data_IF_736430456743
#
_entry.id   IF_736430456743
#
_cell.length_a   1.000
_cell.length_b   1.000
_cell.length_c   1.000
_cell.angle_alpha   90.00
_cell.angle_beta   90.00
_cell.angle_gamma   90.00
#
_symmetry.space_group_name_H-M   'P 1'
#
loop_
_entity.id
_entity.type
_entity.pdbx_description
1 polymer ?
#
# COMPACT_ATOMS: atom_id res chain seq x y z
N UNK A 1 -5.65 27.15 -1.48
CA UNK A 1 -6.23 27.28 -3.07
C UNK A 1 -5.24 26.68 -3.99
N UNK A 2 -5.40 26.04 -5.25
CA UNK A 2 -4.82 26.00 -6.17
C UNK A 2 -4.51 26.53 -7.39
N UNK A 3 -3.89 26.69 -8.25
CA UNK A 3 -3.88 27.11 -9.24
C UNK A 3 -3.70 25.97 -10.88
N UNK A 4 -4.41 26.26 -11.63
CA UNK A 4 -4.49 25.34 -13.17
C UNK A 4 -3.46 26.61 -13.74
N UNK A 5 -2.64 25.96 -14.68
CA UNK A 5 -1.94 27.34 -15.48
C UNK A 5 -1.58 26.43 -16.91
N UNK A 6 -1.72 26.88 -17.98
CA UNK A 6 -1.67 26.67 -19.26
C UNK A 6 -0.42 27.03 -19.74
N UNK A 7 0.62 26.73 -20.34
CA UNK A 7 1.77 27.29 -21.02
C UNK A 7 1.48 27.68 -22.36
N UNK A 8 2.47 28.28 -23.38
CA UNK A 8 2.15 28.86 -25.06
C UNK A 8 1.61 27.51 -25.61
N UNK A 9 3.24 26.44 -25.30
CA UNK A 9 2.77 25.12 -25.94
C UNK A 9 1.86 24.03 -25.35
N UNK A 10 0.85 24.48 -24.84
CA UNK A 10 -0.29 23.28 -24.24
C UNK A 10 -0.29 22.48 -23.22
N UNK A 11 1.07 23.00 -22.43
CA UNK A 11 1.13 22.27 -21.41
C UNK A 11 0.68 22.63 -20.00
N UNK A 12 -0.15 21.75 -19.64
CA UNK A 12 -0.95 22.23 -18.31
C UNK A 12 -0.60 21.64 -17.19
N UNK A 13 -0.44 22.84 -15.84
CA UNK A 13 0.50 22.85 -14.80
C UNK A 13 -0.29 22.59 -13.84
N UNK A 14 -0.76 22.26 -12.55
CA UNK A 14 -1.32 21.94 -11.33
C UNK A 14 -0.10 22.83 -10.21
N UNK A 15 -0.68 23.68 -9.43
CA UNK A 15 0.44 24.18 -8.60
C UNK A 15 -0.85 24.46 -7.29
N UNK A 16 0.15 23.71 -5.93
CA UNK A 16 -0.25 24.71 -4.72
C UNK A 16 -1.18 23.66 -4.20
N UNK A 17 -2.20 23.89 -3.54
CA UNK A 17 -3.42 22.78 -2.84
C UNK A 17 -2.32 22.38 -1.37
N UNK A 18 -3.35 21.11 -1.02
CA UNK A 18 -3.63 20.40 0.05
C UNK A 18 -3.66 19.17 -0.42
N UNK A 19 -2.97 18.00 0.68
CA UNK A 19 -3.38 16.90 0.51
C UNK A 19 -4.57 16.22 0.65
N UNK A 20 -5.58 17.29 1.38
CA UNK A 20 -7.00 16.53 1.65
C UNK A 20 -7.69 17.42 0.24
N UNK A 21 -7.20 18.12 -0.72
CA UNK A 21 -7.90 18.88 -1.41
C UNK A 21 -7.57 18.25 -2.91
N UNK A 22 -6.89 17.22 -3.14
CA UNK A 22 -6.21 16.56 -4.37
C UNK A 22 -7.31 16.26 -5.34
N UNK A 23 -8.60 15.49 -4.86
CA UNK A 23 -9.48 14.93 -5.32
C UNK A 23 -10.02 16.50 -6.01
N UNK A 24 -10.43 17.46 -5.69
CA UNK A 24 -10.84 18.25 -6.43
C UNK A 24 -10.06 18.48 -7.43
N UNK A 25 -8.42 19.44 -6.86
CA UNK A 25 -7.25 19.41 -7.70
C UNK A 25 -6.80 18.74 -8.90
N UNK A 26 -7.52 17.18 -9.12
CA UNK A 26 -7.32 16.54 -10.22
C UNK A 26 -8.77 16.64 -10.90
N UNK A 27 -9.80 17.28 -10.54
CA UNK A 27 -10.84 17.35 -10.92
C UNK A 27 -10.73 18.73 -12.37
N UNK A 28 -10.65 19.56 -11.91
CA UNK A 28 -10.16 20.91 -12.25
C UNK A 28 -9.09 20.95 -13.12
N UNK A 29 -7.81 20.24 -13.26
CA UNK A 29 -6.78 20.14 -14.11
C UNK A 29 -7.27 19.16 -15.01
N UNK A 30 -8.01 17.57 -15.31
CA UNK A 30 -8.29 16.89 -15.89
C UNK A 30 -9.70 18.02 -16.78
N UNK A 31 -11.22 18.54 -16.22
CA UNK A 31 -11.40 19.39 -16.89
C UNK A 31 -11.33 20.48 -17.68
N UNK A 32 -9.96 21.11 -17.26
CA UNK A 32 -9.29 22.30 -18.12
C UNK A 32 -8.41 21.31 -19.28
N UNK A 33 -8.18 20.08 -19.06
CA UNK A 33 -7.37 19.02 -20.41
C UNK A 33 -8.26 18.53 -20.91
N UNK A 34 -9.55 18.92 -20.43
CA UNK A 34 -10.56 18.40 -21.81
C UNK A 34 -10.75 19.39 -22.82
N UNK A 35 -11.39 20.46 -22.15
CA UNK A 35 -11.73 21.49 -22.57
C UNK A 35 -10.63 22.14 -23.40
N UNK A 36 -8.91 22.05 -23.15
CA UNK A 36 -7.83 22.22 -24.27
C UNK A 36 -7.97 21.43 -25.72
N UNK A 37 -7.76 20.29 -25.36
CA UNK A 37 -7.90 19.17 -25.83
C UNK A 37 -9.21 18.45 -26.74
N UNK A 38 -10.24 20.06 -26.37
CA UNK A 38 -11.31 19.81 -27.39
C UNK A 38 -12.09 18.27 -27.61
N UNK A 39 -11.88 17.88 -26.21
CA UNK A 39 -12.94 16.69 -25.78
C UNK A 39 -14.27 16.96 -25.30
N UNK A 40 -15.24 16.22 -25.54
CA UNK A 40 -16.37 16.12 -25.25
C UNK A 40 -16.47 16.61 -23.24
N UNK A 41 -17.45 17.48 -23.08
CA UNK A 41 -17.31 17.49 -21.27
C UNK A 41 -18.01 16.12 -21.14
N UNK A 42 -17.63 15.54 -19.67
CA UNK A 42 -18.42 14.43 -18.57
C UNK A 42 -18.11 15.19 -17.37
N UNK A 43 -19.30 15.07 -16.84
CA UNK A 43 -19.35 15.19 -15.51
C UNK A 43 -18.40 14.58 -14.18
N UNK A 44 -17.67 14.65 -13.14
CA UNK A 44 -16.90 14.52 -12.79
C UNK A 44 -17.79 13.15 -12.00
N UNK A 45 -17.21 12.15 -11.68
CA UNK A 45 -18.14 11.12 -11.21
C UNK A 45 -17.13 10.73 -9.81
N UNK A 46 -16.09 11.46 -9.24
CA UNK A 46 -15.37 10.74 -8.47
C UNK A 46 -15.87 11.02 -6.52
N UNK A 47 -16.32 12.50 -6.82
CA UNK A 47 -17.08 12.76 -5.35
C UNK A 47 -17.64 11.35 -4.67
N UNK A 48 -18.58 11.00 -5.56
CA UNK A 48 -19.10 9.44 -4.53
C UNK A 48 -18.43 8.21 -4.93
N UNK A 49 -17.65 8.59 -5.79
CA UNK A 49 -16.83 7.11 -6.30
C UNK A 49 -16.25 6.71 -5.13
N UNK A 50 -16.78 5.31 -4.43
CA UNK A 50 -16.38 4.57 -3.98
C UNK A 50 -14.82 3.76 -4.55
N UNK A 51 -13.74 4.34 -3.57
CA UNK A 51 -12.59 3.58 -3.71
C UNK A 51 -12.54 2.26 -3.76
N UNK A 52 -11.30 1.01 -3.63
CA UNK A 52 -11.00 0.36 -3.39
C UNK A 52 -10.42 0.15 -1.94
N UNK A 53 -11.02 -1.21 -1.33
CA UNK A 53 -11.11 -1.14 0.33
C UNK A 53 -12.64 -0.77 0.82
N UNK A 54 -12.96 0.58 0.39
CA UNK A 54 -14.47 1.35 1.32
C UNK A 54 -15.08 0.10 1.79
N UNK A 55 -15.43 0.48 3.00
CA UNK A 55 -16.51 -0.06 3.67
C UNK A 55 -16.84 0.72 4.64
N UNK A 56 -18.60 0.75 4.22
CA UNK A 56 -19.59 1.77 4.83
C UNK A 56 -19.77 1.48 6.43
N UNK A 57 -19.23 0.60 7.16
CA UNK A 57 -19.42 0.32 8.59
C UNK A 57 -17.87 0.15 8.88
N UNK A 58 -17.14 0.17 9.98
CA UNK A 58 -15.41 0.24 9.90
C UNK A 58 -15.74 0.20 11.39
N UNK A 59 -15.41 -1.06 12.16
CA UNK A 59 -15.26 -1.17 13.62
C UNK A 59 -13.44 -1.23 13.62
N UNK A 60 -13.35 -0.59 14.49
CA UNK A 60 -11.94 0.23 15.02
C UNK A 60 -11.28 -0.88 15.70
N UNK A 61 -11.88 -1.90 16.43
CA UNK A 61 -11.85 -2.71 16.79
C UNK A 61 -11.45 -4.03 16.86
N UNK A 62 -11.40 -4.27 15.45
CA UNK A 62 -11.55 -5.37 14.33
C UNK A 62 -10.18 -5.46 14.36
N UNK A 63 -9.38 -6.44 14.29
CA UNK A 63 -8.09 -6.56 13.48
C UNK A 63 -7.76 -6.69 11.75
N UNK A 64 -7.39 -6.04 11.53
CA UNK A 64 -7.51 -5.28 9.91
C UNK A 64 -8.12 -4.35 9.54
N UNK A 65 -9.04 -3.68 10.10
CA UNK A 65 -10.41 -2.64 10.43
C UNK A 65 -9.48 -1.48 8.80
N UNK A 66 -7.96 -1.85 9.04
CA UNK A 66 -7.63 -0.76 8.16
C UNK A 66 -7.49 -1.07 6.53
N UNK A 67 -7.87 -2.55 6.49
CA UNK A 67 -8.12 -3.40 4.81
C UNK A 67 -9.40 -3.05 4.11
N UNK A 68 -10.29 -2.65 5.08
CA UNK A 68 -11.74 -2.45 4.61
C UNK A 68 -12.72 -3.31 4.36
N UNK A 69 -13.14 -3.48 2.88
CA UNK A 69 -13.80 -4.67 2.16
C UNK A 69 -12.95 -5.91 1.91
N UNK A 70 -11.37 -5.83 1.74
CA UNK A 70 -10.11 -6.72 1.65
C UNK A 70 -9.99 -7.65 3.06
N UNK A 71 -10.38 -7.17 4.05
CA UNK A 71 -10.24 -8.10 4.96
C UNK A 71 -11.02 -9.59 5.18
N UNK A 72 -12.30 -9.30 4.76
CA UNK A 72 -12.95 -10.66 4.58
C UNK A 72 -12.02 -11.80 3.60
N UNK A 73 -11.19 -11.15 2.47
CA UNK A 73 -10.90 -11.46 1.32
C UNK A 73 -9.26 -12.21 2.39
N UNK A 74 -8.58 -11.51 3.00
CA UNK A 74 -7.70 -12.41 3.44
C UNK A 74 -7.77 -12.98 4.79
N UNK A 75 -9.45 -12.79 5.15
CA UNK A 75 -9.98 -13.96 6.12
C UNK A 75 -10.23 -15.66 5.34
N UNK A 76 -10.41 -15.42 4.19
CA UNK A 76 -10.96 -16.49 3.57
C UNK A 76 -9.22 -17.08 3.05
N UNK A 77 -8.06 -15.95 2.78
CA UNK A 77 -6.91 -17.08 2.97
C UNK A 77 -6.62 -17.93 3.93
N UNK A 78 -6.89 -17.40 5.20
CA UNK A 78 -6.23 -18.27 6.59
C UNK A 78 -7.23 -18.87 6.49
N UNK A 79 -8.74 -19.13 6.07
CA UNK A 79 -9.60 -20.42 5.69
C UNK A 79 -9.23 -21.37 4.87
N UNK A 80 -8.43 -21.18 3.88
CA UNK A 80 -7.72 -22.15 3.26
C UNK A 80 -6.11 -22.81 3.20
N UNK A 81 -5.74 -22.02 4.14
CA UNK A 81 -4.27 -22.72 4.49
C UNK A 81 -4.33 -21.71 6.11
N UNK A 82 -4.77 -22.91 7.14
CA UNK A 82 -4.45 -22.53 8.46
C UNK A 82 -3.05 -21.82 8.94
N UNK A 83 -2.49 -21.92 8.56
CA UNK A 83 -0.55 -21.74 9.00
C UNK A 83 -0.65 -20.04 8.33
N UNK A 84 -1.66 -19.67 7.66
CA UNK A 84 -1.50 -18.04 7.39
C UNK A 84 -2.03 -17.56 8.65
N UNK A 85 -2.49 -17.88 9.12
CA UNK A 85 -3.18 -17.11 10.66
C UNK A 85 -2.17 -16.92 11.73
N UNK A 86 -0.89 -17.62 11.64
CA UNK A 86 0.38 -17.30 12.31
C UNK A 86 1.06 -16.10 11.77
N UNK A 87 1.15 -15.11 13.30
CA UNK A 87 1.58 -13.71 13.42
C UNK A 87 3.57 -14.20 13.05
N UNK A 88 4.07 -13.24 12.32
CA UNK A 88 5.06 -13.25 11.69
C UNK A 88 6.36 -12.72 12.64
N UNK A 89 5.63 -12.18 13.94
CA UNK A 89 6.68 -12.21 15.00
C UNK A 89 5.86 -11.56 16.23
N UNK A 90 6.24 -12.28 17.81
CA UNK A 90 5.24 -12.47 18.37
C UNK A 90 4.73 -11.02 19.40
N UNK A 91 5.80 -9.71 19.17
CA UNK A 91 5.55 -8.30 19.08
C UNK A 91 5.36 -7.64 17.98
N UNK A 92 4.99 -8.19 17.10
CA UNK A 92 3.63 -7.53 15.70
C UNK A 92 2.73 -8.41 15.53
N UNK A 93 1.52 -7.44 15.64
CA UNK A 93 -0.12 -7.66 15.63
C UNK A 93 -0.59 -8.48 14.11
N UNK A 94 0.95 -8.46 13.54
CA UNK A 94 0.78 -9.03 11.50
C UNK A 94 0.40 -10.61 11.28
N UNK A 95 -0.35 -10.99 10.92
CA UNK A 95 -0.04 -12.70 10.32
C UNK A 95 0.46 -12.80 9.08
N UNK A 96 0.87 -14.07 8.59
CA UNK A 96 1.22 -14.56 7.23
C UNK A 96 0.46 -13.99 6.36
N UNK A 97 -0.78 -14.28 6.31
CA UNK A 97 -1.79 -13.73 5.41
C UNK A 97 -1.81 -12.54 5.18
N UNK A 98 -1.61 -11.40 5.98
CA UNK A 98 -1.19 -10.25 5.42
C UNK A 98 0.17 -10.26 4.55
N UNK A 99 0.82 -10.82 5.01
CA UNK A 99 1.93 -10.98 3.77
C UNK A 99 1.84 -11.74 2.27
N UNK A 100 0.89 -12.29 2.49
CA UNK A 100 0.72 -13.36 1.10
C UNK A 100 -0.46 -12.28 0.49
N UNK A 101 -1.06 -11.63 1.05
CA UNK A 101 -2.12 -10.94 0.47
C UNK A 101 -1.63 -9.00 0.11
N UNK A 102 -0.36 -8.69 0.58
CA UNK A 102 0.15 -7.37 0.40
C UNK A 102 0.90 -8.04 -1.11
N UNK A 103 1.75 -9.16 -1.60
CA UNK A 103 2.46 -9.51 -2.41
C UNK A 103 1.21 -9.83 -3.99
N UNK A 104 0.06 -10.71 -3.53
CA UNK A 104 -0.64 -11.04 -4.77
C UNK A 104 -1.68 -9.83 -4.88
N UNK A 105 -2.12 -8.49 -4.03
CA UNK A 105 -3.11 -7.49 -4.67
C UNK A 105 -2.27 -6.41 -4.17
N UNK A 106 -1.12 -5.77 -3.63
CA UNK A 106 -0.77 -4.78 -3.03
C UNK A 106 0.73 -4.44 -3.91
N UNK A 107 0.90 -4.87 -4.78
CA UNK A 107 2.35 -4.53 -5.24
C UNK A 107 3.39 -4.83 -4.61
N UNK A 108 3.79 -5.61 -3.18
CA UNK A 108 4.41 -5.63 -2.28
C UNK A 108 5.94 -6.35 -3.09
N UNK A 109 6.50 -6.19 -3.69
CA UNK A 109 7.77 -6.44 -4.44
C UNK A 109 9.12 -6.90 -3.54
N UNK A 110 9.57 -5.89 -2.61
CA UNK A 110 10.86 -6.21 -1.47
C UNK A 110 9.88 -6.21 -0.15
N UNK A 111 11.40 -7.08 0.74
CA UNK A 111 11.19 -7.48 2.21
C UNK A 111 10.35 -5.35 2.63
N UNK A 112 11.89 -4.82 2.47
CA UNK A 112 11.09 -3.43 2.77
C UNK A 112 9.61 -3.06 2.09
N UNK A 113 9.49 -3.29 1.38
CA UNK A 113 7.94 -2.89 0.92
C UNK A 113 6.93 -3.54 2.09
N UNK A 114 7.13 -4.80 2.17
CA UNK A 114 6.03 -5.33 3.42
C UNK A 114 6.19 -4.80 4.85
N UNK A 115 7.57 -4.91 5.36
CA UNK A 115 7.59 -4.59 7.03
C UNK A 115 7.70 -2.94 7.09
N UNK A 116 8.12 -2.15 6.23
CA UNK A 116 8.10 -1.05 5.80
C UNK A 116 7.05 -0.10 5.53
N UNK A 117 6.33 -0.63 4.52
CA UNK A 117 5.55 0.23 3.66
C UNK A 117 3.87 -0.55 3.84
N UNK A 118 3.84 -1.68 3.79
CA UNK A 118 2.34 -1.97 4.03
C UNK A 118 2.16 -2.25 5.26
N UNK A 119 2.54 -3.21 6.13
CA UNK A 119 2.50 -3.39 7.59
C UNK A 119 3.17 -2.48 8.51
N UNK A 120 3.88 -1.39 8.39
CA UNK A 120 4.64 -0.57 9.08
C UNK A 120 5.78 -1.21 9.76
N UNK A 121 6.11 -2.35 10.13
CA UNK A 121 6.50 -3.41 11.50
C UNK A 121 7.60 -2.40 11.60
N UNK A 122 8.24 -2.03 10.66
CA UNK A 122 9.79 -1.12 11.02
C UNK A 122 9.28 0.30 11.71
N UNK A 123 8.68 0.67 11.66
CA UNK A 123 7.97 1.92 12.50
C UNK A 123 7.49 1.60 14.03
N UNK A 124 7.24 0.35 14.06
CA UNK A 124 6.68 0.35 15.19
C UNK A 124 7.26 -0.63 16.35
N UNK A 125 8.39 -1.39 15.85
CA UNK A 125 9.44 -2.22 16.28
C UNK A 125 10.55 -2.76 15.84
N UNK A 126 11.94 -1.30 15.07
CA UNK A 126 12.35 -1.99 13.73
C UNK A 126 13.10 -3.52 14.33
N UNK A 127 13.91 -3.79 15.73
CA UNK A 127 14.16 -4.66 16.03
C UNK A 127 13.30 -6.28 16.01
N UNK A 128 11.83 -6.27 16.02
CA UNK A 128 11.06 -7.38 15.77
C UNK A 128 10.83 -7.03 14.41
N UNK A 129 10.62 -6.33 13.71
CA UNK A 129 10.90 -6.42 12.04
C UNK A 129 11.96 -7.07 11.64
N UNK A 130 12.93 -6.50 12.07
CA UNK A 130 14.63 -6.96 11.70
C UNK A 130 14.51 -8.31 11.83
N UNK A 131 14.05 -9.29 13.01
CA UNK A 131 13.86 -10.89 13.35
C UNK A 131 13.09 -11.06 12.40
N UNK A 132 11.79 -10.32 11.97
CA UNK A 132 10.80 -10.95 11.15
C UNK A 132 11.05 -11.15 9.60
N UNK A 133 12.24 -10.77 9.41
CA UNK A 133 12.60 -10.07 8.06
C UNK A 133 13.09 -11.89 7.82
N UNK A 134 13.44 -12.71 7.68
CA UNK A 134 14.14 -13.90 7.13
C UNK A 134 12.15 -14.73 7.01
N UNK A 135 11.95 -15.07 7.59
CA UNK A 135 10.24 -15.68 7.65
C UNK A 135 9.31 -14.84 6.34
N UNK A 136 9.34 -13.67 6.34
CA UNK A 136 8.48 -12.94 5.74
C UNK A 136 9.28 -12.93 4.38
N UNK A 137 11.00 -12.74 3.87
CA UNK A 137 11.24 -13.06 2.54
C UNK A 137 11.29 -14.62 2.23
N UNK A 138 11.20 -15.81 2.82
CA UNK A 138 10.92 -16.61 2.35
C UNK A 138 9.32 -16.93 2.26
N UNK A 139 8.25 -16.26 2.76
CA UNK A 139 7.11 -16.69 2.08
C UNK A 139 6.79 -15.63 1.02
N UNK A 140 7.30 -14.28 1.18
CA UNK A 140 7.67 -13.25 -0.56
C UNK A 140 8.15 -14.30 -1.50
N UNK A 141 9.63 -15.11 -1.32
CA UNK A 141 10.24 -15.70 -2.48
C UNK A 141 9.15 -17.03 -2.55
N UNK A 142 8.18 -17.80 -1.83
CA UNK A 142 7.37 -19.02 -2.28
C UNK A 142 6.43 -17.92 -2.95
N UNK A 143 5.83 -17.13 -3.08
CA UNK A 143 4.25 -16.37 -3.83
C UNK A 143 5.06 -15.66 -5.27
N UNK A 144 6.31 -15.41 -5.18
CA UNK A 144 6.62 -15.00 -6.42
C UNK A 144 7.36 -16.15 -7.60
N UNK A 145 7.60 -17.18 -7.30
CA UNK A 145 8.66 -17.86 -7.39
C UNK A 145 9.92 -17.74 -7.64
N UNK A 146 10.40 -17.49 -6.60
CA UNK A 146 11.93 -16.89 -6.48
C UNK A 146 12.92 -17.71 -5.80
N UNK A 147 14.36 -17.55 -5.77
CA UNK A 147 14.67 -18.35 -5.49
C UNK A 147 15.89 -18.18 -4.10
N UNK A 148 16.96 -18.87 -3.44
CA UNK A 148 17.44 -18.15 -2.19
C UNK A 148 17.97 -16.96 -2.84
N UNK A 149 19.09 -16.85 -3.53
CA UNK A 149 19.40 -15.24 -4.14
C UNK A 149 18.64 -14.18 -3.62
N UNK A 150 17.65 -14.60 -4.31
CA UNK A 150 17.11 -12.91 -3.93
C UNK A 150 16.32 -12.98 -2.45
N UNK A 151 16.18 -13.91 -1.39
CA UNK A 151 16.31 -13.73 -0.19
C UNK A 151 17.30 -13.63 0.71
N UNK A 152 18.08 -13.78 0.31
CA UNK A 152 19.87 -13.00 0.42
C UNK A 152 19.63 -12.03 0.21
N UNK A 153 20.10 -11.41 -0.97
CA UNK A 153 19.48 -9.69 -1.73
C UNK A 153 18.90 -9.10 -0.85
N UNK A 154 17.52 -9.45 -0.58
CA UNK A 154 16.70 -8.94 0.87
C UNK A 154 16.88 -8.66 1.58
N UNK A 155 17.43 -9.92 2.31
CA UNK A 155 17.80 -9.65 3.67
C UNK A 155 19.49 -8.40 3.86
N UNK A 156 20.15 -8.68 2.91
CA UNK A 156 20.93 -7.62 3.11
C UNK A 156 20.75 -6.43 2.97
N UNK A 157 19.58 -5.67 1.79
CA UNK A 157 19.47 -4.45 1.76
C UNK A 157 17.81 -4.12 2.34
N UNK A 158 17.41 -5.42 3.00
CA UNK A 158 16.50 -4.32 4.10
C UNK A 158 17.23 -4.01 5.47
N UNK A 159 18.11 -4.71 6.51
CA UNK A 159 18.74 -4.90 7.11
C UNK A 159 19.79 -3.41 6.87
N UNK A 160 19.97 -2.87 5.61
CA UNK A 160 20.56 -1.67 6.00
C UNK A 160 19.83 -0.70 6.11
N UNK A 161 18.98 -0.59 5.80
CA UNK A 161 17.22 0.36 5.79
C UNK A 161 17.39 0.21 7.53
N UNK A 162 16.99 -0.88 8.16
CA UNK A 162 16.04 -0.99 9.03
C UNK A 162 17.20 -0.80 10.10
N UNK A 163 18.16 -0.93 10.36
CA UNK A 163 19.57 -0.75 11.12
C UNK A 163 19.54 0.85 11.36
N UNK A 164 19.45 1.83 10.39
CA UNK A 164 18.66 3.40 10.87
C UNK A 164 17.72 3.75 11.81
N UNK A 165 16.70 2.81 12.19
CA UNK A 165 15.98 2.63 13.07
C UNK A 165 15.66 2.09 13.89
N UNK A 166 17.03 1.63 14.95
CA UNK A 166 17.32 1.11 15.64
C UNK A 166 17.77 2.23 16.79
N UNK A 167 17.56 2.30 18.38
CA UNK A 167 17.61 3.56 19.08
C UNK A 167 18.92 3.27 19.03
#
# INVERSE_FOLDING_TARGET
DHSVIISGAGLISILGGKWTTYRKMAEDVVNTAAIQGGLAYKECVTEELSIHGNSPVTDFEEPGYYYGSDNNLIAQLISTDNSLAEIIHPQLPYTKAQIVWSVRNELCMTVEDALARRTRALLLDAKASIEAAPLVASLMATEMNLGQEWIKEQLISYNKTAHNYLP
#
